data_IF_703429541745
#
_entry.id   IF_703429541745
#
_cell.length_a   1.000
_cell.length_b   1.000
_cell.length_c   1.000
_cell.angle_alpha   90.00
_cell.angle_beta   90.00
_cell.angle_gamma   90.00
#
_symmetry.space_group_name_H-M   'P 1'
#
loop_
_entity.id
_entity.type
_entity.pdbx_description
1 polymer ?
#
# COMPACT_ATOMS: atom_id res chain seq x y z
N UNK A 1 -34.40 11.11 -35.52
CA UNK A 1 -33.81 10.51 -35.08
C UNK A 1 -34.10 10.86 -33.86
N UNK A 2 -34.09 9.92 -32.71
CA UNK A 2 -34.81 10.49 -31.54
C UNK A 2 -33.61 10.89 -30.40
N UNK A 3 -34.21 12.22 -29.73
CA UNK A 3 -33.26 12.80 -28.68
C UNK A 3 -32.94 11.78 -27.50
N UNK A 4 -33.83 10.70 -27.38
CA UNK A 4 -33.67 9.74 -26.36
C UNK A 4 -32.58 8.65 -26.66
N UNK A 5 -32.29 8.29 -28.41
CA UNK A 5 -30.97 7.67 -28.92
C UNK A 5 -29.97 8.57 -28.29
N UNK A 6 -30.06 9.71 -28.45
CA UNK A 6 -28.50 10.59 -28.49
C UNK A 6 -28.47 10.57 -27.08
N UNK A 7 -28.99 10.54 -26.04
CA UNK A 7 -28.69 10.58 -24.59
C UNK A 7 -28.06 9.06 -23.96
N UNK A 8 -29.05 8.35 -24.69
CA UNK A 8 -28.43 7.16 -24.15
C UNK A 8 -27.08 6.67 -24.81
N UNK A 9 -27.06 6.46 -25.97
CA UNK A 9 -25.41 6.75 -26.68
C UNK A 9 -24.44 7.21 -26.13
N UNK A 10 -24.43 9.02 -25.70
CA UNK A 10 -23.67 9.41 -24.71
C UNK A 10 -23.21 9.03 -23.57
N UNK A 11 -24.26 8.09 -22.71
CA UNK A 11 -24.34 7.50 -21.74
C UNK A 11 -23.18 6.54 -21.47
N UNK A 12 -23.33 5.80 -22.36
CA UNK A 12 -22.59 4.57 -22.57
C UNK A 12 -21.13 4.83 -22.76
N UNK A 13 -20.94 6.00 -23.87
CA UNK A 13 -19.20 6.36 -23.99
C UNK A 13 -19.01 6.69 -22.96
N UNK A 14 -19.34 7.88 -22.54
CA UNK A 14 -19.23 8.60 -20.86
C UNK A 14 -19.04 7.07 -19.55
N UNK A 15 -19.35 6.12 -19.50
CA UNK A 15 -19.50 5.01 -18.57
C UNK A 15 -18.19 4.39 -19.19
N UNK A 16 -18.04 4.15 -20.48
CA UNK A 16 -17.18 3.00 -21.13
C UNK A 16 -15.60 3.78 -20.47
N UNK A 17 -15.59 5.11 -21.17
CA UNK A 17 -14.30 6.62 -20.79
C UNK A 17 -13.91 6.31 -19.31
N UNK A 18 -14.86 6.29 -18.46
CA UNK A 18 -14.96 6.04 -16.91
C UNK A 18 -14.03 5.00 -16.47
N UNK A 19 -14.28 3.99 -17.26
CA UNK A 19 -13.87 3.03 -16.98
C UNK A 19 -12.85 2.64 -17.63
N UNK A 20 -12.39 2.67 -19.18
CA UNK A 20 -10.81 2.77 -19.49
C UNK A 20 -10.10 3.21 -18.44
N UNK A 21 -10.46 4.85 -17.93
CA UNK A 21 -9.61 5.66 -17.19
C UNK A 21 -9.40 5.02 -15.94
N UNK A 22 -10.22 4.75 -15.48
CA UNK A 22 -9.79 4.15 -14.26
C UNK A 22 -9.07 2.68 -14.48
N UNK A 23 -9.33 1.77 -15.22
CA UNK A 23 -8.54 0.97 -15.36
C UNK A 23 -7.29 0.87 -16.19
N UNK A 24 -6.72 2.28 -16.93
CA UNK A 24 -5.59 2.55 -17.45
C UNK A 24 -5.25 3.60 -15.81
N UNK A 25 -5.25 3.68 -14.93
CA UNK A 25 -5.14 4.44 -13.60
C UNK A 25 -4.20 3.17 -13.04
N UNK A 26 -5.64 1.87 -13.00
CA UNK A 26 -5.12 0.62 -11.86
C UNK A 26 -3.56 0.39 -12.80
N UNK A 27 -3.85 0.21 -13.73
CA UNK A 27 -2.52 -0.78 -14.89
C UNK A 27 -1.18 0.21 -14.62
N UNK A 28 -1.77 1.14 -14.91
CA UNK A 28 -0.26 2.45 -14.08
C UNK A 28 -0.02 2.41 -13.11
N UNK A 29 -0.69 2.13 -11.92
CA UNK A 29 -0.56 2.24 -10.43
C UNK A 29 0.68 0.28 -10.28
N UNK A 30 -0.48 -0.42 -11.03
CA UNK A 30 0.49 -2.37 -11.08
C UNK A 30 1.15 -2.07 -11.99
N UNK A 31 1.79 -1.65 -13.08
CA UNK A 31 2.83 -0.91 -14.00
C UNK A 31 4.03 -0.23 -13.75
N UNK A 32 3.53 0.31 -12.71
CA UNK A 32 4.68 0.92 -11.94
C UNK A 32 5.47 0.08 -10.93
N UNK A 33 4.79 -1.40 -10.82
CA UNK A 33 5.15 -2.43 -9.82
C UNK A 33 6.47 -3.14 -10.10
N UNK A 34 7.30 -3.09 -10.62
CA UNK A 34 8.46 -3.42 -12.04
C UNK A 34 9.63 -3.97 -10.74
N UNK A 35 8.95 -3.50 -9.05
CA UNK A 35 9.69 -3.93 -7.66
C UNK A 35 9.05 -3.38 -6.74
N UNK A 36 8.21 -3.71 -6.23
CA UNK A 36 7.48 -3.29 -4.85
C UNK A 36 8.05 -3.87 -3.66
N UNK A 37 9.41 -4.19 -3.62
CA UNK A 37 10.11 -5.32 -2.57
C UNK A 37 9.06 -4.79 -1.62
N UNK A 38 8.86 -5.56 -0.96
CA UNK A 38 8.01 -5.89 0.72
C UNK A 38 8.48 -4.93 1.25
N UNK A 39 8.23 -3.86 1.69
CA UNK A 39 9.05 -2.65 2.46
C UNK A 39 8.86 -2.82 4.07
N UNK A 40 7.79 -3.49 3.84
CA UNK A 40 7.83 -3.92 5.83
C UNK A 40 8.68 -4.55 6.45
N UNK A 41 10.04 -5.55 5.74
CA UNK A 41 10.61 -6.01 6.61
C UNK A 41 12.11 -4.70 7.00
N UNK A 42 12.07 -4.12 5.56
CA UNK A 42 12.81 -3.10 6.24
C UNK A 42 12.57 -2.04 7.16
N UNK A 43 11.35 -1.49 7.02
CA UNK A 43 10.69 -1.12 8.01
C UNK A 43 10.70 -1.95 9.34
N UNK A 44 10.46 -3.23 9.65
CA UNK A 44 10.79 -3.48 11.05
C UNK A 44 12.21 -3.57 11.20
N UNK A 45 12.96 -3.91 10.24
CA UNK A 45 14.46 -3.87 10.84
C UNK A 45 14.91 -2.28 10.91
N UNK A 46 13.97 -0.98 10.77
CA UNK A 46 14.83 -0.08 11.13
C UNK A 46 14.42 0.68 12.52
N UNK A 47 13.81 -0.31 12.58
CA UNK A 47 12.75 -0.57 14.59
C UNK A 47 13.92 -1.23 15.49
N UNK A 48 14.65 -2.37 14.40
CA UNK A 48 15.60 -3.01 15.79
C UNK A 48 15.35 -4.27 14.94
N UNK A 49 16.36 -5.27 15.27
CA UNK A 49 16.31 -6.95 14.62
C UNK A 49 15.74 -7.61 15.68
N UNK A 50 15.45 -6.84 16.45
CA UNK A 50 14.25 -8.05 17.67
C UNK A 50 12.87 -7.84 17.32
N UNK A 51 12.47 -6.52 16.73
CA UNK A 51 11.51 -6.18 16.20
C UNK A 51 10.98 -7.32 14.97
N UNK A 52 11.59 -7.33 14.03
CA UNK A 52 11.43 -7.65 12.77
C UNK A 52 11.61 -9.26 12.93
N UNK A 53 12.24 -10.06 13.62
CA UNK A 53 12.53 -11.32 14.38
C UNK A 53 11.30 -11.55 15.27
N UNK A 54 10.83 -11.13 15.66
CA UNK A 54 9.18 -11.16 16.53
C UNK A 54 8.31 -10.69 15.36
N UNK A 55 7.87 -10.11 14.72
CA UNK A 55 7.23 -9.75 13.66
C UNK A 55 6.73 -10.74 12.65
N UNK A 56 7.97 -11.91 12.23
CA UNK A 56 7.86 -13.14 12.13
C UNK A 56 7.21 -14.56 12.85
N UNK A 57 8.01 -14.22 14.05
CA UNK A 57 7.16 -15.32 14.98
C UNK A 57 6.15 -15.09 15.60
N UNK A 58 5.53 -14.05 16.03
CA UNK A 58 4.35 -13.40 16.48
C UNK A 58 3.31 -14.18 16.02
N UNK A 59 3.41 -15.55 14.75
CA UNK A 59 1.88 -15.86 14.04
C UNK A 59 1.86 -15.18 12.69
N UNK A 60 2.16 -15.92 11.44
CA UNK A 60 2.03 -15.80 10.38
C UNK A 60 1.01 -15.23 9.66
N UNK A 61 -0.42 -15.30 10.79
CA UNK A 61 -1.57 -14.60 10.27
C UNK A 61 -1.65 -12.82 10.17
N UNK A 62 -1.37 -12.58 11.27
CA UNK A 62 -0.95 -10.86 11.44
C UNK A 62 0.39 -10.35 10.43
N UNK A 63 1.15 -10.84 10.38
CA UNK A 63 1.82 -10.56 9.14
C UNK A 63 1.56 -10.82 8.07
N UNK A 64 1.01 -11.79 7.78
CA UNK A 64 0.77 -11.97 6.33
C UNK A 64 -0.42 -10.46 5.98
N UNK A 65 -1.20 -10.46 7.36
CA UNK A 65 -1.98 -8.90 6.56
C UNK A 65 -1.48 -7.60 6.39
N UNK A 66 -0.39 -7.66 7.23
CA UNK A 66 0.71 -6.33 7.59
C UNK A 66 1.22 -6.85 5.91
N UNK A 67 1.55 -7.80 5.63
CA UNK A 67 2.20 -7.89 4.23
C UNK A 67 1.13 -7.44 2.97
N UNK A 68 -0.24 -8.01 3.08
CA UNK A 68 -1.16 -7.54 1.93
C UNK A 68 -1.26 -6.24 1.89
N UNK A 69 -1.45 -5.40 2.95
CA UNK A 69 -1.66 -4.19 3.67
C UNK A 69 -0.42 -3.34 2.91
N UNK A 70 0.72 -3.66 2.73
CA UNK A 70 1.92 -3.10 2.72
C UNK A 70 2.32 -3.49 0.78
N UNK A 71 1.40 -4.19 0.40
CA UNK A 71 1.64 -4.36 -0.88
C UNK A 71 0.68 -3.79 -2.35
N UNK A 72 -0.25 -3.79 -1.02
CA UNK A 72 -1.70 -2.66 -1.85
C UNK A 72 -1.75 -0.95 -1.40
N UNK A 73 -0.20 -0.51 -0.53
CA UNK A 73 -0.19 0.12 0.13
C UNK A 73 0.25 1.42 -1.10
N UNK A 74 -0.30 2.49 -1.40
CA UNK A 74 0.01 3.75 -2.49
C UNK A 74 1.21 4.74 -2.03
N UNK A 75 1.47 4.67 -0.31
CA UNK A 75 2.50 5.69 0.26
C UNK A 75 3.45 4.96 -0.06
N UNK A 76 3.97 4.26 -1.15
CA UNK A 76 5.59 3.49 -1.51
C UNK A 76 6.38 4.42 -1.43
N UNK A 77 6.09 5.76 -2.09
CA UNK A 77 7.54 7.13 -2.24
C UNK A 77 7.54 7.19 -0.77
N UNK A 78 6.16 7.83 0.06
CA UNK A 78 6.57 8.36 1.33
C UNK A 78 7.47 7.15 1.90
N UNK A 79 6.75 5.85 1.71
CA UNK A 79 7.65 4.73 2.72
C UNK A 79 9.46 4.81 2.40
N UNK A 80 9.47 5.33 1.09
CA UNK A 80 11.21 4.46 0.79
C UNK A 80 11.63 6.32 0.96
N UNK A 81 11.42 7.44 1.42
CA UNK A 81 11.59 8.74 1.21
C UNK A 81 12.16 8.43 2.91
N UNK A 82 10.94 8.32 4.12
CA UNK A 82 11.57 7.67 5.62
C UNK A 82 12.22 6.59 5.26
N UNK A 83 12.40 5.70 4.72
CA UNK A 83 13.61 4.81 4.92
C UNK A 83 14.58 4.81 4.42
N UNK A 84 15.02 6.05 3.59
CA UNK A 84 16.13 7.01 3.51
C UNK A 84 16.43 7.76 4.37
N UNK A 85 15.55 8.38 5.03
CA UNK A 85 16.18 9.57 6.02
C UNK A 85 16.96 8.89 7.22
N UNK A 86 17.08 7.93 7.11
CA UNK A 86 17.07 7.34 8.41
C UNK A 86 16.37 7.12 9.90
N UNK A 87 15.31 8.03 9.40
CA UNK A 87 14.40 8.23 11.02
C UNK A 87 13.62 7.07 11.54
N UNK A 88 13.72 6.89 13.33
CA UNK A 88 12.38 5.59 13.41
C UNK A 88 11.50 6.19 13.67
N UNK A 89 11.11 7.14 13.51
CA UNK A 89 9.74 8.14 13.82
C UNK A 89 9.15 8.68 12.50
N UNK A 90 7.90 8.80 12.50
CA UNK A 90 7.22 10.10 11.26
C UNK A 90 6.61 9.01 10.57
N UNK A 91 6.70 7.46 10.61
CA UNK A 91 6.23 7.25 9.81
C UNK A 91 4.30 7.00 9.86
N UNK A 92 4.50 6.70 11.15
CA UNK A 92 2.78 6.79 11.88
C UNK A 92 2.25 7.65 10.95
N UNK A 93 2.57 8.92 10.73
CA UNK A 93 1.61 9.60 9.62
C UNK A 93 1.15 9.39 8.21
N UNK A 94 1.71 7.91 7.76
CA UNK A 94 1.24 7.73 6.59
C UNK A 94 1.17 6.13 6.55
N UNK A 95 2.14 5.77 7.28
CA UNK A 95 1.89 3.97 7.06
C UNK A 95 0.53 3.26 8.04
N UNK A 96 -0.34 2.29 7.13
CA UNK A 96 -1.28 1.84 7.26
C UNK A 96 -1.16 0.98 8.24
N UNK A 97 0.54 0.23 8.64
CA UNK A 97 0.38 -0.76 9.26
C UNK A 97 1.24 -0.39 10.76
N UNK A 98 0.96 1.10 11.09
CA UNK A 98 1.49 1.64 12.01
C UNK A 98 1.19 0.54 13.47
N UNK A 99 -0.11 0.64 13.38
CA UNK A 99 -0.75 -0.04 14.60
C UNK A 99 -0.05 -1.65 14.87
N UNK A 100 0.50 -2.36 14.08
CA UNK A 100 0.98 -3.64 13.89
C UNK A 100 2.39 -3.14 14.06
N UNK A 101 3.21 -2.59 13.85
CA UNK A 101 4.38 -2.19 13.64
C UNK A 101 5.05 -1.61 15.44
N UNK A 102 3.71 -1.05 15.79
CA UNK A 102 3.75 -1.14 17.46
C UNK A 102 3.37 -1.59 18.38
N UNK A 103 2.74 -2.53 18.36
CA UNK A 103 2.43 -4.07 18.35
C UNK A 103 3.83 -5.02 18.22
N UNK A 104 3.99 -5.08 17.64
CA UNK A 104 5.84 -5.65 17.37
C UNK A 104 6.45 -4.70 18.70
N UNK A 105 6.32 -3.62 18.24
CA UNK A 105 7.33 -2.87 18.93
C UNK A 105 7.29 -2.93 20.52
N UNK A 106 6.23 -3.24 21.05
CA UNK A 106 5.63 -3.57 22.61
C UNK A 106 6.02 -4.83 23.29
N UNK A 107 6.01 -6.02 22.17
CA UNK A 107 6.20 -7.02 22.93
C UNK A 107 8.02 -7.63 22.66
N UNK A 108 8.34 -6.41 21.92
CA UNK A 108 9.76 -6.79 21.49
C UNK A 108 10.72 -6.03 22.26
N UNK A 109 10.19 -5.07 23.13
CA UNK A 109 10.78 -4.35 24.47
C UNK A 109 11.01 -5.50 25.51
#
# INVERSE_FOLDING_TARGET
MDFLASVALSSVVVIVVLISVGFVFVLWQQGSGDQHPVLIDRMLRRQGERVAYRAVAAGGGDFAVAVNQCVACQKAAECRAWLLSGATEGYESFCPNTGFIQRVKRISA
#
